data_IF_662478236505
#
_entry.id   IF_662478236505
#
_cell.length_a   1.000
_cell.length_b   1.000
_cell.length_c   1.000
_cell.angle_alpha   90.00
_cell.angle_beta   90.00
_cell.angle_gamma   90.00
#
_symmetry.space_group_name_H-M   'P 1'
#
loop_
_entity.id
_entity.type
_entity.pdbx_description
1 polymer ?
#
# COMPACT_ATOMS: atom_id res chain seq x y z
N UNK A 1 29.91 58.78 -4.22
CA UNK A 1 29.04 59.25 -5.05
C UNK A 1 29.63 58.46 -6.71
N UNK A 2 29.69 57.67 -7.56
CA UNK A 2 30.14 57.29 -8.56
C UNK A 2 28.97 56.01 -9.05
N UNK A 3 28.42 56.42 -9.51
CA UNK A 3 27.54 56.12 -10.62
C UNK A 3 27.99 54.68 -11.53
N UNK A 4 26.66 53.81 -12.17
CA UNK A 4 26.37 52.60 -12.41
C UNK A 4 27.10 52.31 -13.29
N UNK A 5 27.01 50.93 -13.71
CA UNK A 5 27.58 50.00 -14.40
C UNK A 5 26.92 48.39 -14.30
N UNK A 6 25.72 48.35 -15.56
CA UNK A 6 24.64 47.33 -15.45
C UNK A 6 25.19 46.73 -16.04
N UNK A 7 26.04 44.94 -16.31
CA UNK A 7 25.77 44.25 -17.06
C UNK A 7 24.57 43.22 -16.78
N UNK A 8 24.06 43.21 -17.92
CA UNK A 8 23.25 42.21 -18.35
C UNK A 8 23.70 41.31 -18.93
N UNK A 9 23.85 39.97 -18.30
CA UNK A 9 24.34 38.79 -19.24
C UNK A 9 23.19 37.79 -19.16
N UNK A 10 22.47 37.44 -20.28
CA UNK A 10 21.98 36.43 -20.49
C UNK A 10 22.72 35.03 -20.70
N UNK A 11 22.49 34.26 -19.56
CA UNK A 11 22.64 32.98 -19.82
C UNK A 11 21.67 32.17 -19.85
N UNK A 12 21.24 31.63 -21.07
CA UNK A 12 20.31 30.96 -21.43
C UNK A 12 21.10 29.06 -20.81
N UNK A 13 20.40 28.81 -19.93
CA UNK A 13 21.32 27.27 -19.64
C UNK A 13 20.14 26.63 -19.65
N UNK A 14 19.78 25.69 -21.01
CA UNK A 14 18.87 24.53 -21.71
C UNK A 14 18.52 23.84 -20.15
N UNK A 15 17.86 23.89 -19.29
CA UNK A 15 16.88 22.83 -19.00
C UNK A 15 16.73 21.77 -19.76
N UNK A 16 17.59 20.69 -20.13
CA UNK A 16 16.73 19.41 -20.00
C UNK A 16 15.91 18.72 -19.26
N UNK A 17 15.05 18.76 -18.31
CA UNK A 17 14.03 18.45 -18.16
C UNK A 17 13.81 16.82 -18.72
N UNK A 18 13.89 16.20 -18.21
CA UNK A 18 13.55 14.68 -18.97
C UNK A 18 11.84 14.59 -17.98
N UNK A 19 11.05 15.09 -18.76
CA UNK A 19 9.94 15.45 -17.96
C UNK A 19 9.40 13.52 -18.59
N UNK A 20 9.07 13.10 -17.33
CA UNK A 20 8.76 11.83 -17.46
C UNK A 20 7.55 11.79 -17.84
N UNK A 21 7.19 11.51 -18.77
CA UNK A 21 5.95 11.45 -19.84
C UNK A 21 4.70 10.77 -19.13
N UNK A 22 4.12 11.82 -17.95
CA UNK A 22 3.33 11.27 -17.44
C UNK A 22 2.23 10.64 -18.86
N UNK A 23 2.24 8.84 -18.26
CA UNK A 23 1.53 8.11 -19.14
C UNK A 23 0.10 8.65 -18.41
N UNK A 24 -1.13 8.47 -19.58
CA UNK A 24 -2.32 9.37 -19.27
C UNK A 24 -3.04 8.74 -18.02
N UNK A 25 -3.31 9.70 -17.25
CA UNK A 25 -3.88 9.36 -16.01
C UNK A 25 -5.38 8.66 -16.34
N UNK A 26 -5.36 7.37 -15.91
CA UNK A 26 -6.66 6.56 -16.23
C UNK A 26 -7.14 6.24 -14.75
N UNK A 27 -8.33 5.85 -15.15
CA UNK A 27 -8.78 5.33 -13.64
C UNK A 27 -10.10 4.31 -14.34
N UNK A 28 -11.15 3.22 -13.51
CA UNK A 28 -12.11 2.33 -13.70
C UNK A 28 -12.84 3.36 -13.21
N UNK A 29 -14.23 2.78 -13.88
CA UNK A 29 -15.50 3.49 -13.31
C UNK A 29 -16.80 2.15 -13.60
N UNK A 30 -17.74 2.08 -13.36
CA UNK A 30 -18.55 1.55 -13.26
C UNK A 30 -19.70 1.55 -14.98
N UNK A 31 -20.20 1.80 -15.76
CA UNK A 31 -20.90 2.34 -16.67
C UNK A 31 -22.90 2.13 -15.95
N UNK A 32 -23.16 2.60 -16.31
CA UNK A 32 -24.85 2.71 -15.99
C UNK A 32 -25.41 0.97 -15.85
N UNK A 33 -25.14 0.59 -17.26
CA UNK A 33 -25.40 -0.97 -17.03
C UNK A 33 -24.69 -2.21 -15.84
N UNK A 34 -23.54 -1.57 -15.20
CA UNK A 34 -22.81 -2.00 -14.24
C UNK A 34 -21.50 -2.60 -14.68
N UNK A 35 -21.45 -2.22 -16.36
CA UNK A 35 -20.15 -3.09 -16.68
C UNK A 35 -18.86 -1.79 -16.37
N UNK A 36 -17.70 -2.61 -16.04
CA UNK A 36 -16.45 -1.84 -15.66
C UNK A 36 -15.44 -1.47 -16.82
N UNK A 37 -15.34 -0.12 -16.95
CA UNK A 37 -14.66 0.49 -18.30
C UNK A 37 -13.55 1.64 -17.47
N UNK A 38 -12.49 1.72 -18.88
CA UNK A 38 -11.76 2.04 -18.44
C UNK A 38 -11.84 3.75 -19.25
N UNK A 39 -11.65 4.62 -18.37
CA UNK A 39 -11.34 6.00 -18.38
C UNK A 39 -10.01 6.95 -18.24
N UNK A 40 -9.54 7.36 -19.69
CA UNK A 40 -7.77 8.16 -19.24
C UNK A 40 -8.42 9.47 -19.62
N UNK A 41 -7.91 10.38 -19.16
CA UNK A 41 -7.92 11.68 -19.45
C UNK A 41 -7.09 11.85 -21.09
N UNK A 42 -7.87 12.76 -21.61
CA UNK A 42 -7.53 13.32 -22.79
C UNK A 42 -6.01 14.54 -22.62
N UNK A 43 -5.48 14.79 -23.88
CA UNK A 43 -4.84 15.86 -23.65
C UNK A 43 -5.38 17.24 -23.17
N UNK A 44 -6.84 17.62 -23.01
CA UNK A 44 -7.65 18.75 -22.76
C UNK A 44 -7.90 18.50 -21.04
N UNK A 45 -7.81 17.51 -20.81
CA UNK A 45 -7.84 16.74 -19.17
C UNK A 45 -9.16 16.70 -19.00
N UNK A 46 -9.95 16.05 -20.53
CA UNK A 46 -11.59 15.45 -20.00
C UNK A 46 -11.19 13.79 -19.73
N UNK A 47 -12.19 13.26 -19.06
CA UNK A 47 -12.14 12.01 -19.29
C UNK A 47 -12.94 11.36 -20.25
N UNK A 48 -12.22 10.59 -21.02
CA UNK A 48 -12.83 10.06 -22.17
C UNK A 48 -12.26 8.22 -21.90
N UNK A 49 -14.06 7.54 -22.19
CA UNK A 49 -14.04 6.16 -22.33
C UNK A 49 -13.04 5.50 -23.67
N UNK A 50 -12.34 4.14 -23.36
CA UNK A 50 -11.48 3.33 -24.19
C UNK A 50 -12.06 2.12 -24.68
N UNK A 51 -13.07 2.99 -25.92
CA UNK A 51 -13.79 1.79 -26.71
C UNK A 51 -13.01 0.50 -26.77
N UNK A 52 -13.88 -0.29 -26.75
CA UNK A 52 -12.97 -1.64 -26.99
C UNK A 52 -12.17 -2.63 -25.87
N UNK A 53 -11.64 -1.55 -24.79
CA UNK A 53 -10.76 -1.92 -23.57
C UNK A 53 -11.64 -2.34 -22.63
N UNK A 54 -12.26 -3.46 -22.21
CA UNK A 54 -12.44 -3.86 -20.70
C UNK A 54 -11.54 -3.76 -19.71
N UNK A 55 -11.74 -3.06 -18.85
CA UNK A 55 -11.14 -2.92 -17.63
C UNK A 55 -11.30 -4.37 -17.38
N UNK A 56 -10.12 -4.93 -17.06
CA UNK A 56 -10.25 -6.58 -15.78
C UNK A 56 -10.36 -5.64 -14.77
N UNK A 57 -11.90 -5.90 -14.15
CA UNK A 57 -12.33 -5.71 -12.97
C UNK A 57 -11.55 -6.44 -12.27
N UNK A 58 -10.58 -6.09 -11.13
CA UNK A 58 -10.41 -7.27 -9.67
C UNK A 58 -11.56 -7.66 -9.79
N UNK A 59 -11.64 -8.74 -9.33
CA UNK A 59 -13.21 -9.60 -8.94
C UNK A 59 -13.91 -8.83 -8.19
N UNK A 60 -14.69 -8.27 -8.32
CA UNK A 60 -15.27 -7.47 -7.47
C UNK A 60 -15.08 -8.09 -5.87
N UNK A 61 -14.44 -8.65 -4.67
CA UNK A 61 -14.31 -9.17 -4.00
C UNK A 61 -15.60 -8.69 -2.84
N UNK A 62 -16.41 -9.78 -2.33
CA UNK A 62 -17.90 -9.13 -1.61
C UNK A 62 -17.51 -8.33 -1.06
N UNK A 63 -17.83 -7.10 -1.47
CA UNK A 63 -18.18 -5.94 -0.19
C UNK A 63 -19.31 -6.17 0.92
N UNK A 64 -19.26 -7.07 1.51
CA UNK A 64 -20.15 -7.11 2.79
C UNK A 64 -19.30 -6.55 4.09
N UNK A 65 -19.98 -5.10 4.24
CA UNK A 65 -19.63 -5.13 5.53
C UNK A 65 -19.39 -5.86 6.68
N UNK A 66 -18.28 -5.76 7.19
CA UNK A 66 -17.34 -6.27 7.78
C UNK A 66 -18.00 -7.42 8.40
N UNK A 67 -17.58 -8.49 7.59
CA UNK A 67 -17.56 -9.92 7.91
C UNK A 67 -16.47 -10.13 9.17
N UNK A 68 -16.57 -10.78 10.03
CA UNK A 68 -15.99 -10.78 10.82
C UNK A 68 -15.44 -12.24 10.82
N UNK A 69 -14.17 -12.00 9.91
CA UNK A 69 -13.41 -13.03 9.19
C UNK A 69 -12.80 -13.61 10.38
N UNK A 70 -13.34 -14.75 10.74
CA UNK A 70 -12.92 -16.01 11.76
C UNK A 70 -11.50 -16.77 11.23
N UNK A 71 -11.39 -16.90 10.36
CA UNK A 71 -9.96 -17.28 9.64
C UNK A 71 -9.88 -16.66 8.62
N UNK A 72 -8.72 -16.02 8.12
CA UNK A 72 -7.95 -15.57 7.23
C UNK A 72 -6.56 -15.77 6.29
N UNK A 73 -5.82 -16.71 5.80
CA UNK A 73 -4.60 -16.31 5.46
C UNK A 73 -4.34 -15.48 4.26
N UNK A 74 -3.48 -14.09 4.44
CA UNK A 74 -3.24 -12.70 3.88
C UNK A 74 -1.52 -12.82 3.15
N UNK A 75 -1.71 -12.34 1.83
CA UNK A 75 -0.24 -11.89 1.72
C UNK A 75 -0.52 -10.26 1.11
N UNK A 76 0.64 -9.06 1.62
CA UNK A 76 0.47 -7.89 1.24
C UNK A 76 1.51 -7.33 0.64
N UNK A 77 1.79 -6.85 -0.46
CA UNK A 77 2.99 -6.19 -0.74
C UNK A 77 2.96 -4.51 -1.54
N UNK A 78 3.95 -3.67 -1.08
CA UNK A 78 4.12 -2.28 -1.39
C UNK A 78 4.59 -1.29 -1.03
N UNK A 79 4.78 -0.66 -0.65
CA UNK A 79 5.50 0.70 0.29
C UNK A 79 5.36 0.82 1.07
N UNK A 80 6.10 1.87 1.74
CA UNK A 80 5.81 2.71 3.30
C UNK A 80 6.87 3.83 2.58
N UNK A 81 6.29 4.70 2.76
CA UNK A 81 6.70 6.26 3.13
C UNK A 81 6.85 6.87 4.56
N UNK A 82 8.05 7.11 4.47
CA UNK A 82 8.69 7.87 5.54
C UNK A 82 9.07 9.00 5.42
N UNK A 83 8.54 9.90 6.34
CA UNK A 83 8.89 11.61 6.46
C UNK A 83 9.68 11.78 7.82
N UNK A 84 11.18 12.19 7.99
CA UNK A 84 11.74 13.04 8.64
C UNK A 84 12.47 13.78 8.83
N UNK A 85 12.44 14.62 9.70
CA UNK A 85 13.31 16.03 9.70
C UNK A 85 14.67 15.16 9.23
N UNK A 86 15.36 16.19 8.49
CA UNK A 86 16.86 15.97 8.34
C UNK A 86 17.63 16.31 9.46
N UNK A 87 18.41 16.11 10.98
CA UNK A 87 19.04 16.74 11.94
C UNK A 87 19.78 17.41 11.12
N UNK A 88 19.74 19.07 11.23
CA UNK A 88 21.05 19.75 11.46
C UNK A 88 21.78 19.68 11.79
N UNK A 89 22.47 18.44 11.35
CA UNK A 89 24.30 18.47 12.00
C UNK A 89 25.18 19.24 11.52
N UNK A 90 24.88 20.50 10.78
CA UNK A 90 25.99 21.59 11.16
C UNK A 90 25.29 22.94 10.37
N UNK A 91 24.99 23.57 11.28
CA UNK A 91 25.15 25.12 11.33
C UNK A 91 25.53 25.75 12.05
N UNK A 92 26.91 25.75 12.56
CA UNK A 92 28.09 26.77 12.78
C UNK A 92 28.27 27.27 11.68
N UNK A 93 27.72 28.73 11.29
CA UNK A 93 28.67 29.98 9.92
C UNK A 93 28.02 29.07 8.66
N UNK A 94 26.50 29.67 8.14
CA UNK A 94 25.95 30.21 7.17
C UNK A 94 25.35 30.99 7.45
N UNK A 95 25.76 32.06 6.22
CA UNK A 95 24.73 33.39 6.59
C UNK A 95 23.25 33.65 6.50
N UNK A 96 22.32 34.67 6.77
CA UNK A 96 21.42 35.23 6.10
C UNK A 96 20.69 34.04 4.95
N UNK A 97 21.35 34.14 3.82
CA UNK A 97 20.35 34.34 2.69
C UNK A 97 20.89 33.03 2.90
N UNK A 98 21.47 31.65 3.77
CA UNK A 98 21.48 30.48 3.23
C UNK A 98 20.50 29.93 4.25
N UNK A 99 20.03 30.66 5.23
CA UNK A 99 19.18 30.25 6.02
C UNK A 99 17.59 30.45 5.68
N UNK A 100 17.19 31.73 4.54
CA UNK A 100 15.97 31.40 3.65
C UNK A 100 16.03 30.84 2.60
N UNK A 101 17.35 30.18 1.84
CA UNK A 101 17.16 29.36 0.65
C UNK A 101 16.72 27.75 1.51
N UNK A 102 17.52 27.51 3.25
CA UNK A 102 17.30 26.40 3.49
C UNK A 102 15.61 26.29 4.31
N UNK A 103 15.17 27.42 4.62
CA UNK A 103 14.05 27.50 5.12
C UNK A 103 12.42 27.45 4.29
N UNK A 104 13.44 27.36 2.38
CA UNK A 104 12.17 27.16 1.39
C UNK A 104 12.64 25.91 0.84
N UNK A 105 13.77 25.01 0.80
CA UNK A 105 14.00 24.08 1.08
C UNK A 105 13.14 23.02 1.94
N UNK A 106 12.02 22.52 2.14
CA UNK A 106 11.45 22.00 3.69
C UNK A 106 13.41 20.86 3.89
N UNK A 107 13.42 21.29 5.16
CA UNK A 107 14.30 20.21 5.76
C UNK A 107 14.34 18.92 6.47
N UNK A 108 13.31 18.10 5.39
CA UNK A 108 12.39 16.72 5.53
C UNK A 108 13.09 15.85 4.65
N UNK A 109 13.53 15.05 4.58
CA UNK A 109 13.68 13.67 4.29
C UNK A 109 12.74 12.60 3.56
N UNK A 110 12.53 12.47 2.29
CA UNK A 110 11.15 11.17 1.88
C UNK A 110 11.89 10.09 1.76
N UNK A 111 11.79 8.77 2.36
CA UNK A 111 12.49 7.74 1.68
C UNK A 111 10.86 6.51 1.87
N UNK A 112 11.01 6.06 0.12
CA UNK A 112 10.10 5.25 0.12
C UNK A 112 10.77 3.51 0.00
N UNK A 113 10.48 3.23 0.86
CA UNK A 113 11.10 1.50 0.79
C UNK A 113 9.68 0.66 1.02
N UNK A 114 9.84 -0.58 -0.02
CA UNK A 114 9.32 -1.40 -0.45
C UNK A 114 9.25 -2.87 0.65
N UNK A 115 7.99 -3.39 1.05
CA UNK A 115 7.61 -4.08 2.67
C UNK A 115 6.46 -5.24 1.90
N UNK A 116 6.79 -6.89 2.34
CA UNK A 116 6.31 -7.73 2.13
C UNK A 116 5.68 -7.88 3.02
N UNK A 117 4.52 -8.37 3.61
CA UNK A 117 3.93 -8.99 4.89
C UNK A 117 2.97 -10.19 4.61
N UNK A 118 2.88 -11.33 5.15
CA UNK A 118 2.70 -12.59 5.33
C UNK A 118 1.55 -12.34 6.63
N UNK A 119 0.19 -12.59 6.48
CA UNK A 119 -0.83 -12.78 7.99
C UNK A 119 -1.48 -13.83 7.94
N UNK A 120 -1.54 -13.97 9.45
CA UNK A 120 -2.68 -15.12 9.50
C UNK A 120 -3.45 -14.30 10.40
N UNK A 121 -4.85 -14.52 9.96
CA UNK A 121 -5.71 -13.67 11.28
C UNK A 121 -6.56 -15.18 11.69
N UNK A 122 -6.78 -15.03 13.17
CA UNK A 122 -7.56 -15.65 13.47
C UNK A 122 -8.26 -15.36 15.08
N UNK A 123 -9.37 -15.46 14.35
CA UNK A 123 -10.90 -14.51 15.43
C UNK A 123 -10.42 -13.03 14.89
N UNK A 124 -9.59 -12.75 16.29
CA UNK A 124 -8.99 -11.03 16.13
C UNK A 124 -7.38 -10.98 16.50
N UNK A 125 -6.77 -12.47 16.42
CA UNK A 125 -5.74 -12.22 16.32
C UNK A 125 -5.28 -12.32 15.52
N UNK A 126 -3.72 -11.63 15.13
CA UNK A 126 -3.00 -11.67 14.06
C UNK A 126 -1.55 -11.99 14.53
N UNK A 127 -1.15 -13.20 12.98
CA UNK A 127 0.43 -13.34 13.28
C UNK A 127 0.97 -13.76 12.34
N UNK A 128 2.19 -13.85 12.32
CA UNK A 128 2.76 -13.73 10.65
C UNK A 128 4.06 -13.13 10.46
N UNK A 129 4.76 -12.62 9.50
CA UNK A 129 6.20 -12.63 9.15
C UNK A 129 5.99 -10.88 8.25
N UNK A 130 6.49 -10.00 8.27
CA UNK A 130 7.55 -8.80 7.17
C UNK A 130 8.29 -8.96 6.69
N UNK A 131 9.07 -8.86 5.60
CA UNK A 131 10.24 -8.37 4.59
C UNK A 131 10.53 -7.62 4.13
N UNK A 132 11.22 -6.90 4.14
CA UNK A 132 11.81 -5.82 3.73
C UNK A 132 11.30 -4.25 4.46
N UNK A 133 11.27 -2.91 3.94
CA UNK A 133 11.02 -1.76 4.58
C UNK A 133 12.44 -1.59 5.54
N UNK A 134 11.96 -1.26 7.32
CA UNK A 134 13.35 -0.85 7.57
C UNK A 134 14.31 -2.00 7.97
N UNK A 135 14.09 -3.30 7.44
CA UNK A 135 14.47 -4.55 8.11
C UNK A 135 14.90 -6.09 6.55
N UNK A 136 15.69 -6.17 6.35
CA UNK A 136 16.35 -7.00 5.54
C UNK A 136 16.39 -8.46 5.59
N UNK A 137 15.64 -8.68 6.60
CA UNK A 137 15.23 -10.13 7.16
C UNK A 137 13.62 -10.30 7.40
N UNK A 138 13.44 -11.76 7.38
CA UNK A 138 12.09 -11.91 7.83
C UNK A 138 12.02 -11.76 9.20
N UNK A 139 11.07 -10.67 9.48
CA UNK A 139 10.80 -10.43 11.40
C UNK A 139 9.59 -11.05 11.52
N UNK A 140 9.21 -11.54 12.59
CA UNK A 140 8.09 -12.29 12.90
C UNK A 140 7.20 -10.97 13.74
N UNK A 141 5.51 -11.25 13.24
CA UNK A 141 4.66 -10.03 13.66
C UNK A 141 3.38 -10.27 14.27
N UNK A 142 3.37 -9.44 15.23
CA UNK A 142 1.80 -10.21 15.86
C UNK A 142 1.09 -9.01 16.25
N UNK A 143 -0.15 -9.22 16.70
CA UNK A 143 -1.20 -8.06 16.61
C UNK A 143 -2.59 -8.64 16.70
N UNK A 144 -3.38 -7.06 16.54
CA UNK A 144 -4.87 -7.72 16.49
C UNK A 144 -5.50 -7.41 15.18
N UNK A 145 -6.86 -7.77 14.76
CA UNK A 145 -7.60 -6.80 13.94
C UNK A 145 -8.47 -6.97 14.57
N UNK A 146 -9.64 -5.83 14.38
CA UNK A 146 -11.27 -5.52 14.77
C UNK A 146 -11.91 -4.41 13.86
N UNK A 147 -12.65 -4.75 13.38
CA UNK A 147 -13.27 -3.72 12.56
C UNK A 147 -12.98 -3.79 11.00
N UNK A 148 -12.32 -4.39 10.81
CA UNK A 148 -11.38 -4.21 10.07
C UNK A 148 -10.49 -3.42 9.21
N UNK A 149 -9.59 -2.77 11.28
CA UNK A 149 -8.37 -2.28 11.20
C UNK A 149 -7.40 -3.43 11.90
N UNK A 150 -6.61 -3.39 10.99
CA UNK A 150 -5.31 -4.28 11.72
C UNK A 150 -4.15 -3.21 12.65
N UNK A 151 -4.29 -3.68 14.22
CA UNK A 151 -2.60 -3.05 14.99
C UNK A 151 -2.07 -4.30 15.21
N UNK A 152 -0.48 -4.08 14.33
CA UNK A 152 0.37 -5.34 14.31
C UNK A 152 1.79 -4.96 14.84
N UNK A 153 2.56 -5.45 15.34
CA UNK A 153 3.62 -5.11 15.79
C UNK A 153 4.78 -6.10 15.50
N UNK A 154 5.88 -5.70 14.96
CA UNK A 154 7.16 -6.33 14.82
C UNK A 154 8.65 -5.77 15.74
N UNK A 155 9.38 -6.74 16.14
CA UNK A 155 10.71 -6.13 16.85
C UNK A 155 11.77 -7.31 16.13
N UNK A 156 12.76 -6.39 15.92
CA UNK A 156 13.84 -6.69 15.84
C UNK A 156 15.25 -6.70 16.50
N UNK A 157 16.17 -6.71 16.97
CA UNK A 157 16.92 -6.30 18.06
C UNK A 157 16.87 -4.94 18.88
N UNK A 158 15.91 -4.79 19.50
CA UNK A 158 14.88 -4.04 20.55
C UNK A 158 14.81 -2.38 19.51
N UNK A 159 14.67 -2.44 18.43
CA UNK A 159 13.99 -1.35 17.45
C UNK A 159 12.18 -2.45 16.91
N UNK A 160 11.34 -1.95 17.43
CA UNK A 160 10.09 -2.07 16.73
C UNK A 160 9.38 -0.82 16.23
N UNK A 161 8.31 -1.55 15.14
CA UNK A 161 7.81 -0.67 13.97
C UNK A 161 6.18 -1.50 14.44
N UNK A 162 5.10 -0.47 14.35
CA UNK A 162 4.18 -0.66 14.52
C UNK A 162 3.07 -0.12 13.24
N UNK A 163 2.60 -1.24 12.30
CA UNK A 163 1.81 -1.29 11.82
C UNK A 163 0.25 -0.97 12.40
N UNK A 164 -0.72 0.45 11.61
CA UNK A 164 -2.07 0.50 12.35
C UNK A 164 -2.82 0.70 11.12
N UNK A 165 -3.74 0.59 11.04
CA UNK A 165 -4.39 0.66 9.72
C UNK A 165 -5.29 -0.35 8.96
N UNK A 166 -6.11 -0.20 7.64
CA UNK A 166 -7.33 -1.07 7.38
C UNK A 166 -6.13 -2.06 6.36
N UNK A 167 -6.66 -3.05 7.01
CA UNK A 167 -6.68 -4.41 5.89
C UNK A 167 -8.12 -4.97 6.12
N UNK A 168 -7.96 -5.41 4.60
CA UNK A 168 -8.82 -6.30 4.32
C UNK A 168 -8.11 -7.23 2.38
N UNK A 169 -9.77 -8.04 2.26
CA UNK A 169 -8.97 -8.60 0.79
C UNK A 169 -8.69 -7.42 -0.63
N UNK A 170 -8.78 -6.39 -0.15
CA UNK A 170 -7.90 -5.31 -1.18
C UNK A 170 -6.57 -5.19 -0.57
N UNK A 171 -6.03 -4.99 -0.04
CA UNK A 171 -4.77 -4.12 1.24
C UNK A 171 -4.74 -4.05 1.99
N UNK A 172 -3.83 -3.54 2.55
CA UNK A 172 -3.35 -3.15 4.03
C UNK A 172 -2.88 -2.00 4.12
N UNK A 173 -3.63 -0.71 4.51
CA UNK A 173 -2.62 0.61 4.74
C UNK A 173 -3.23 1.31 5.52
N UNK A 174 -2.04 1.99 6.21
CA UNK A 174 -2.41 3.32 7.38
C UNK A 174 -1.13 3.76 7.56
N UNK A 175 -0.36 3.99 9.23
CA UNK A 175 0.66 4.25 9.57
C UNK A 175 1.40 3.31 10.20
N UNK A 176 2.65 3.50 9.59
CA UNK A 176 3.90 2.89 10.49
C UNK A 176 5.04 3.78 11.33
N UNK A 177 5.07 3.14 12.68
CA UNK A 177 5.77 4.20 14.00
C UNK A 177 6.34 3.13 14.03
N UNK A 178 8.08 3.41 13.47
CA UNK A 178 9.12 3.22 14.15
C UNK A 178 9.47 3.69 15.51
N UNK A 179 9.80 2.43 16.83
CA UNK A 179 10.33 3.28 17.80
C UNK A 179 11.46 2.34 17.89
N UNK A 180 13.11 3.06 17.64
CA UNK A 180 14.05 2.97 17.70
C UNK A 180 14.66 2.60 19.30
N UNK A 181 15.55 1.51 19.19
CA UNK A 181 16.24 1.35 20.75
C UNK A 181 17.02 2.55 21.45
N UNK A 182 17.17 3.24 20.22
CA UNK A 182 17.71 4.42 21.01
C UNK A 182 17.65 5.70 19.83
N UNK A 183 16.80 6.73 20.23
CA UNK A 183 16.73 8.16 19.03
C UNK A 183 15.06 8.11 19.15
N UNK A 184 14.62 9.00 18.26
CA UNK A 184 13.29 9.83 18.29
C UNK A 184 12.57 8.40 17.40
N UNK A 185 11.35 8.40 17.77
CA UNK A 185 10.15 7.74 17.10
C UNK A 185 10.08 7.88 15.75
N UNK A 186 9.70 7.37 14.44
CA UNK A 186 9.57 8.40 13.44
C UNK A 186 7.76 7.99 12.80
N UNK A 187 7.30 8.35 12.07
CA UNK A 187 6.30 8.11 11.70
C UNK A 187 6.03 7.88 10.17
N UNK A 188 5.23 7.36 9.46
CA UNK A 188 5.29 7.33 8.36
C UNK A 188 3.72 6.63 7.36
N UNK A 189 3.78 6.93 6.25
CA UNK A 189 2.64 5.81 5.79
C UNK A 189 2.88 5.14 4.80
N UNK A 190 1.78 3.97 5.04
CA UNK A 190 2.03 2.74 3.87
C UNK A 190 0.81 2.13 3.27
N UNK A 191 0.97 1.85 1.73
CA UNK A 191 -0.16 1.46 1.33
C UNK A 191 0.73 -0.09 0.80
N UNK A 192 0.19 -0.69 1.24
CA UNK A 192 0.29 -2.58 0.51
C UNK A 192 -1.19 -3.21 -0.14
N UNK A 193 -1.02 -3.74 -1.70
CA UNK A 193 -2.11 -3.90 -2.21
C UNK A 193 -1.87 -5.77 -1.77
N UNK A 194 -3.23 -6.39 -1.52
CA UNK A 194 -3.27 -7.35 -1.35
C UNK A 194 -2.81 -8.31 -3.05
N UNK A 195 -1.88 -9.57 -2.19
CA UNK A 195 -1.26 -10.33 -3.30
C UNK A 195 -2.78 -11.34 -3.86
N UNK A 196 -2.43 -12.26 -2.67
CA UNK A 196 -3.65 -13.46 -2.10
C UNK A 196 -4.49 -12.98 -0.82
N UNK A 197 -5.30 -13.25 -0.51
CA UNK A 197 -6.45 -13.25 0.39
C UNK A 197 -7.02 -14.34 0.70
N UNK A 198 -7.37 -15.12 1.46
CA UNK A 198 -8.07 -16.47 1.69
C UNK A 198 -8.40 -16.18 2.75
N UNK A 199 -10.16 -16.60 2.86
CA UNK A 199 -10.75 -16.39 3.74
C UNK A 199 -11.21 -17.80 4.01
N UNK A 200 -10.57 -18.31 5.04
CA UNK A 200 -10.18 -19.95 5.32
C UNK A 200 -11.49 -20.66 5.77
N UNK A 201 -12.42 -19.75 6.46
CA UNK A 201 -13.84 -19.82 7.62
C UNK A 201 -15.04 -20.15 6.29
N UNK A 202 -14.79 -19.60 4.79
CA UNK A 202 -15.49 -19.55 3.83
C UNK A 202 -15.07 -20.43 3.00
N UNK A 203 -13.67 -20.82 2.46
CA UNK A 203 -13.19 -22.19 2.26
C UNK A 203 -13.51 -23.30 3.06
N UNK A 204 -13.54 -23.69 3.88
CA UNK A 204 -13.54 -24.83 4.99
C UNK A 204 -15.10 -25.13 4.87
N UNK A 205 -16.28 -23.88 4.97
CA UNK A 205 -17.56 -24.04 4.81
C UNK A 205 -17.88 -24.53 3.61
N UNK A 206 -17.44 -24.02 2.24
CA UNK A 206 -17.77 -24.33 1.06
C UNK A 206 -16.98 -25.88 1.02
N UNK A 207 -15.85 -26.42 1.29
CA UNK A 207 -15.26 -27.92 1.51
C UNK A 207 -16.54 -28.66 2.47
N UNK A 208 -17.02 -28.24 3.20
CA UNK A 208 -18.31 -29.21 3.77
C UNK A 208 -19.40 -29.18 3.23
N UNK A 209 -20.06 -28.45 2.40
CA UNK A 209 -21.30 -27.83 1.74
C UNK A 209 -21.53 -28.87 0.39
N UNK A 210 -20.08 -29.35 -0.11
CA UNK A 210 -19.75 -29.56 -1.38
C UNK A 210 -19.42 -31.18 -0.75
N UNK A 211 -18.62 -31.58 0.40
CA UNK A 211 -18.28 -33.17 0.88
C UNK A 211 -19.68 -33.48 0.66
N UNK A 212 -20.60 -32.71 2.20
CA UNK A 212 -22.19 -33.63 2.30
C UNK A 212 -22.87 -33.74 0.62
N UNK A 213 -22.39 -33.01 -0.19
CA UNK A 213 -23.41 -33.02 -1.62
C UNK A 213 -22.65 -33.73 -2.67
N UNK A 214 -21.23 -33.94 -2.39
CA UNK A 214 -21.14 -35.72 -3.31
C UNK A 214 -21.11 -36.51 -2.56
N UNK A 215 -20.97 -36.89 -0.96
CA UNK A 215 -21.42 -38.02 -0.26
C UNK A 215 -22.52 -38.29 -0.32
N UNK A 216 -23.40 -37.87 -0.75
CA UNK A 216 -25.51 -37.98 -0.35
C UNK A 216 -25.66 -38.32 -1.18
N UNK A 217 -25.02 -39.30 -2.42
CA UNK A 217 -25.89 -40.20 -3.55
C UNK A 217 -26.89 -39.71 -4.68
N UNK A 218 -27.30 -38.09 -4.71
CA UNK A 218 -27.40 -37.17 -5.50
C UNK A 218 -26.57 -36.29 -5.65
N UNK A 219 -25.15 -36.46 -5.62
CA UNK A 219 -24.08 -35.21 -6.12
C UNK A 219 -24.48 -35.13 -6.97
N UNK A 220 -23.77 -33.91 -8.01
CA UNK A 220 -23.84 -33.86 -9.61
C UNK A 220 -22.43 -33.88 -9.23
N UNK A 221 -21.82 -34.78 -10.09
CA UNK A 221 -20.64 -35.47 -10.69
C UNK A 221 -19.31 -33.51 -10.39
N UNK A 222 -19.98 -32.76 -10.97
CA UNK A 222 -19.95 -31.03 -10.46
C UNK A 222 -19.75 -30.63 -9.32
N UNK A 223 -19.87 -31.62 -7.84
CA UNK A 223 -19.78 -30.69 -6.48
C UNK A 223 -18.39 -31.52 -6.65
N UNK A 224 -18.70 -32.76 -6.96
CA UNK A 224 -17.02 -33.56 -6.54
C UNK A 224 -16.14 -33.48 -7.20
N UNK A 225 -16.05 -32.52 -8.64
CA UNK A 225 -15.02 -32.06 -9.07
C UNK A 225 -14.85 -30.83 -8.74
N UNK A 226 -15.66 -29.63 -8.21
CA UNK A 226 -15.16 -28.60 -7.56
C UNK A 226 -14.48 -28.68 -6.23
N UNK A 227 -14.82 -29.89 -5.61
CA UNK A 227 -14.49 -30.41 -3.85
C UNK A 227 -13.33 -30.70 -4.58
N UNK A 228 -12.71 -31.63 -5.46
CA UNK A 228 -11.17 -31.60 -5.90
C UNK A 228 -9.83 -30.44 -6.29
N UNK A 229 -10.57 -29.45 -6.65
CA UNK A 229 -10.44 -28.25 -7.11
C UNK A 229 -9.86 -27.13 -5.80
N UNK A 230 -10.64 -27.25 -4.95
CA UNK A 230 -10.26 -26.42 -2.87
C UNK A 230 -9.56 -27.50 -2.64
N UNK A 231 -8.52 -28.65 -2.77
CA UNK A 231 -7.81 -29.02 -2.00
C UNK A 231 -6.45 -28.80 -2.53
#
# INVERSE_FOLDING_TARGET
MRIFTYIVLCLAAYGHAVQAQAGPECRTAALPDGTPALFCKDKKGNWQQQQGKVAVAPAALPTSAAQQLLYADARYRGSVVYVYPIEERRRRNTGIIDALVSAAASNTRREEILASITMRIEGEVVTGTITGGVWTNNVPITGTRRNGICDISATLNGDSVVYKGKCDASGFSGTATQYPRRGTSTKGTFQLAAISFTDTSTRDSRRADLEAKCDGGSGSVEACVELDQLK
#
